data_IF_791290770378
#
_entry.id   IF_791290770378
#
_cell.length_a   1.000
_cell.length_b   1.000
_cell.length_c   1.000
_cell.angle_alpha   90.00
_cell.angle_beta   90.00
_cell.angle_gamma   90.00
#
_symmetry.space_group_name_H-M   'P 1'
#
loop_
_entity.id
_entity.type
_entity.pdbx_description
1 polymer ?
#
# COMPACT_ATOMS: atom_id res chain seq x y z
N UNK A 1 5.37 -0.17 -10.41
CA UNK A 1 5.53 0.83 -9.30
C UNK A 1 6.57 1.06 -8.86
N UNK A 2 7.68 2.00 -8.52
CA UNK A 2 8.52 2.60 -7.65
C UNK A 2 8.37 2.22 -5.98
N UNK A 3 7.20 2.64 -5.97
CA UNK A 3 6.83 2.41 -4.25
C UNK A 3 6.67 0.93 -4.21
N UNK A 4 6.81 -0.24 -5.22
CA UNK A 4 6.62 -1.46 -4.20
C UNK A 4 8.12 -1.94 -4.27
N UNK A 5 9.34 -1.41 -5.36
CA UNK A 5 10.46 -1.59 -5.12
C UNK A 5 11.27 -1.05 -3.91
N UNK A 6 10.78 -0.20 -3.73
CA UNK A 6 10.97 1.15 -2.06
C UNK A 6 10.57 -0.14 -0.95
N UNK A 7 9.52 -0.46 -0.72
CA UNK A 7 8.89 -1.15 0.36
C UNK A 7 9.60 -2.15 0.43
N UNK A 8 9.75 -3.36 -1.05
CA UNK A 8 10.55 -4.31 -0.60
C UNK A 8 11.90 -4.22 0.02
N UNK A 9 12.60 -3.25 -0.38
CA UNK A 9 13.85 -2.91 0.51
C UNK A 9 14.30 -2.66 1.77
N UNK A 10 12.44 -1.66 2.16
CA UNK A 10 12.60 -1.18 3.42
C UNK A 10 11.96 -2.32 4.60
N UNK A 11 11.25 -3.61 3.98
CA UNK A 11 10.55 -4.33 4.78
C UNK A 11 10.90 -5.64 4.56
N UNK A 12 12.59 -5.80 3.96
CA UNK A 12 12.50 -7.14 3.19
C UNK A 12 11.64 -7.96 2.74
N UNK A 13 11.16 -7.75 1.69
CA UNK A 13 9.90 -8.39 1.01
C UNK A 13 10.08 -9.14 0.15
N UNK A 14 10.07 -10.50 -0.27
CA UNK A 14 10.17 -10.52 -1.86
C UNK A 14 9.63 -10.29 -2.49
N UNK A 15 10.18 -9.64 -4.39
CA UNK A 15 9.37 -9.29 -5.48
C UNK A 15 8.07 -9.24 -5.21
N UNK A 16 7.21 -8.36 -5.74
CA UNK A 16 5.85 -7.86 -5.42
C UNK A 16 5.32 -8.54 -6.64
N UNK A 17 4.32 -9.53 -6.90
CA UNK A 17 3.76 -10.10 -8.22
C UNK A 17 2.73 -8.64 -8.41
N UNK A 18 2.27 -8.53 -9.40
CA UNK A 18 1.62 -7.48 -9.93
C UNK A 18 0.19 -7.99 -10.17
N UNK A 19 -1.09 -7.25 -10.61
CA UNK A 19 -2.04 -7.72 -11.24
C UNK A 19 -2.34 -6.31 -11.56
N UNK A 20 -3.13 -6.25 -12.66
CA UNK A 20 -3.53 -5.15 -13.34
C UNK A 20 -5.05 -5.06 -14.68
N UNK A 21 -5.88 -4.41 -13.88
CA UNK A 21 -6.93 -4.07 -14.98
C UNK A 21 -7.27 -2.97 -15.25
N UNK A 22 -8.03 -2.87 -15.83
CA UNK A 22 -8.08 -1.14 -16.94
C UNK A 22 -7.87 -0.15 -16.50
N UNK A 23 -8.11 0.08 -14.99
CA UNK A 23 -8.56 1.12 -13.93
C UNK A 23 -7.69 1.03 -13.16
N UNK A 24 -6.72 0.10 -12.67
CA UNK A 24 -6.35 -0.12 -11.07
C UNK A 24 -4.95 -1.02 -11.66
N UNK A 25 -4.11 -0.62 -10.92
CA UNK A 25 -2.42 -1.35 -10.97
C UNK A 25 -2.64 -2.32 -9.08
N UNK A 26 -2.19 -3.05 -8.57
CA UNK A 26 -1.84 -3.96 -7.40
C UNK A 26 -0.95 -4.56 -7.77
N UNK A 27 -0.34 -4.58 -6.49
CA UNK A 27 1.13 -5.36 -6.29
C UNK A 27 0.39 -5.56 -5.13
N UNK A 28 1.29 -6.94 -5.10
CA UNK A 28 1.42 -7.95 -3.30
C UNK A 28 2.73 -8.54 -3.29
N UNK A 29 2.94 -7.99 -1.87
CA UNK A 29 4.29 -8.80 -1.64
C UNK A 29 3.89 -9.29 0.20
N UNK A 30 4.60 -10.75 0.22
CA UNK A 30 4.65 -11.37 1.42
C UNK A 30 5.60 -11.82 2.18
N UNK A 31 6.29 -11.76 3.28
CA UNK A 31 7.32 -12.26 4.19
C UNK A 31 6.43 -13.48 5.40
N UNK A 32 7.27 -14.11 5.96
CA UNK A 32 6.40 -15.40 7.34
C UNK A 32 5.90 -14.16 8.13
N UNK A 33 6.85 -12.63 8.41
CA UNK A 33 5.95 -11.64 9.33
C UNK A 33 4.85 -10.77 8.53
N UNK A 34 4.93 -10.10 7.68
CA UNK A 34 3.72 -9.53 7.46
C UNK A 34 3.88 -9.73 5.52
N UNK A 35 3.09 -9.25 4.79
CA UNK A 35 2.06 -9.03 4.21
C UNK A 35 1.87 -7.26 3.83
N UNK A 36 1.90 -6.71 2.40
CA UNK A 36 1.92 -5.48 1.61
C UNK A 36 1.19 -5.90 0.79
N UNK A 37 -0.03 -5.18 0.42
CA UNK A 37 -0.96 -4.93 -0.38
C UNK A 37 -0.85 -3.26 -0.93
N UNK A 38 -0.39 -2.63 -2.13
CA UNK A 38 -0.28 -1.81 -2.57
C UNK A 38 -1.14 -2.00 -3.92
N UNK A 39 -2.34 -0.47 -3.97
CA UNK A 39 -3.33 -0.42 -4.65
C UNK A 39 -3.42 0.97 -5.35
N UNK A 40 -3.10 0.95 -6.57
CA UNK A 40 -2.93 2.30 -6.99
C UNK A 40 -3.99 2.71 -8.27
N UNK A 41 -5.36 3.42 -8.44
CA UNK A 41 -6.41 3.76 -9.05
C UNK A 41 -6.48 4.61 -10.53
N UNK A 42 -6.79 5.11 -10.88
CA UNK A 42 -6.51 5.99 -12.04
C UNK A 42 -7.32 7.14 -11.40
N UNK A 43 -8.71 6.87 -11.01
CA UNK A 43 -9.25 8.11 -10.46
C UNK A 43 -8.87 7.90 -8.82
N UNK A 44 -9.51 9.29 -7.91
CA UNK A 44 -9.62 9.06 -6.68
C UNK A 44 -10.59 9.17 -5.86
N UNK A 45 -11.21 8.31 -6.55
CA UNK A 45 -12.84 7.83 -5.67
C UNK A 45 -13.28 6.17 -5.54
N UNK A 46 -12.60 5.90 -6.58
CA UNK A 46 -12.55 3.73 -6.87
C UNK A 46 -11.99 3.67 -5.29
N UNK A 47 -11.26 4.15 -4.39
CA UNK A 47 -10.67 3.14 -3.53
C UNK A 47 -11.84 3.79 -2.21
N UNK A 48 -12.79 4.78 -2.33
CA UNK A 48 -13.22 4.80 -1.13
C UNK A 48 -14.35 4.36 -1.50
N UNK A 49 -14.72 4.06 -2.52
CA UNK A 49 -15.73 2.61 -2.62
C UNK A 49 -15.79 1.55 -2.71
N UNK A 50 -15.01 1.08 -2.63
CA UNK A 50 -14.13 -0.12 -1.43
C UNK A 50 -13.86 -0.60 -0.81
N UNK A 51 -13.73 0.33 0.52
CA UNK A 51 -12.79 0.52 1.73
C UNK A 51 -13.64 1.54 2.46
N UNK A 52 -14.48 1.28 3.63
CA UNK A 52 -15.73 1.50 4.36
C UNK A 52 -14.43 2.47 5.57
N UNK A 53 -14.35 3.70 5.88
CA UNK A 53 -13.48 4.88 6.54
C UNK A 53 -12.69 5.11 5.47
N UNK A 54 -12.45 5.30 4.04
CA UNK A 54 -11.25 5.81 3.06
C UNK A 54 -11.55 7.35 3.54
N UNK A 55 -10.11 8.00 3.40
CA UNK A 55 -10.91 9.47 3.01
C UNK A 55 -10.85 9.46 2.10
N UNK A 56 -12.20 10.46 1.69
CA UNK A 56 -12.35 11.24 0.36
C UNK A 56 -10.77 11.60 -0.73
N UNK A 57 -11.22 11.02 -2.29
CA UNK A 57 -10.15 12.15 -2.39
C UNK A 57 -8.85 10.82 -2.79
N UNK A 58 -8.72 10.17 -2.65
CA UNK A 58 -7.55 8.95 -2.17
C UNK A 58 -7.13 8.10 -3.39
N UNK A 59 -6.50 8.09 -4.18
CA UNK A 59 -6.36 7.47 -5.50
C UNK A 59 -4.95 6.20 -5.07
N UNK A 60 -4.45 6.07 -3.76
CA UNK A 60 -3.65 5.32 -3.39
C UNK A 60 -3.70 4.49 -1.65
N UNK A 61 -3.47 3.62 -1.61
CA UNK A 61 -3.46 2.72 -0.59
C UNK A 61 -2.78 1.37 -0.50
N UNK A 62 -2.34 1.12 0.69
CA UNK A 62 -1.00 0.08 1.46
C UNK A 62 -1.99 -0.28 2.30
N UNK A 63 -2.57 -1.79 2.11
CA UNK A 63 -2.83 -2.66 3.18
C UNK A 63 -1.56 -3.50 3.59
N UNK A 64 -1.66 -3.30 4.94
CA UNK A 64 -0.77 -3.94 6.06
C UNK A 64 -1.04 -5.01 6.70
N UNK A 65 -0.85 -6.43 6.18
CA UNK A 65 -1.52 -7.98 7.41
C UNK A 65 -0.25 -8.26 8.06
N UNK A 66 -0.61 -7.96 9.08
CA UNK A 66 0.82 -9.20 10.24
C UNK A 66 0.57 -8.72 11.63
N UNK A 67 0.74 -9.86 12.44
CA UNK A 67 0.62 -10.10 13.88
C UNK A 67 0.61 -8.68 14.70
N UNK A 68 1.70 -7.93 14.22
CA UNK A 68 2.16 -6.22 14.88
C UNK A 68 2.04 -5.33 13.83
N UNK A 69 2.18 -4.68 13.97
CA UNK A 69 2.62 -3.31 13.27
C UNK A 69 4.19 -3.39 13.03
N UNK A 70 4.80 -3.42 11.93
CA UNK A 70 6.37 -3.24 12.34
C UNK A 70 6.69 -1.85 13.01
N UNK A 71 7.66 -2.04 13.41
CA UNK A 71 8.16 -0.29 14.08
C UNK A 71 8.45 0.16 12.91
N UNK A 72 7.92 1.85 13.40
CA UNK A 72 8.23 3.10 12.33
C UNK A 72 7.52 2.91 10.74
N UNK A 73 6.37 1.32 11.05
CA UNK A 73 6.15 1.53 9.37
C UNK A 73 4.93 2.69 8.64
N UNK A 74 4.60 3.68 9.66
CA UNK A 74 3.99 4.62 9.15
C UNK A 74 4.91 5.91 8.43
N UNK A 75 6.14 6.30 9.11
CA UNK A 75 6.89 6.88 8.77
C UNK A 75 7.89 6.57 7.90
N UNK A 76 8.05 5.55 8.06
CA UNK A 76 8.77 4.53 6.10
C UNK A 76 8.04 4.73 5.44
N UNK A 77 6.44 4.60 5.39
CA UNK A 77 5.67 4.75 4.56
C UNK A 77 5.38 6.49 4.08
N UNK A 78 5.39 7.19 4.86
CA UNK A 78 5.51 8.86 4.44
C UNK A 78 6.43 9.11 3.97
N UNK A 79 8.00 8.59 4.22
CA UNK A 79 9.07 8.79 2.79
C UNK A 79 9.16 8.15 1.85
N UNK A 80 8.93 7.02 1.57
CA UNK A 80 8.71 5.96 0.69
C UNK A 80 7.76 6.97 -0.49
N UNK A 81 6.41 7.25 0.16
CA UNK A 81 5.38 7.69 -0.87
C UNK A 81 5.39 9.57 -0.79
N UNK A 82 6.61 10.12 -0.47
CA UNK A 82 6.48 11.63 -0.40
C UNK A 82 5.76 12.40 0.49
N UNK A 83 4.66 11.86 0.55
CA UNK A 83 3.11 12.43 1.53
C UNK A 83 2.91 11.65 2.57
N UNK A 84 2.10 12.64 2.72
CA UNK A 84 1.48 12.51 4.23
C UNK A 84 0.14 11.13 4.14
N UNK A 85 0.66 10.04 5.49
CA UNK A 85 0.45 9.14 5.50
C UNK A 85 -0.98 9.14 6.10
N UNK A 86 -2.34 8.62 6.04
CA UNK A 86 -3.74 8.73 6.81
C UNK A 86 -3.84 7.29 7.36
N UNK A 87 -3.80 6.92 8.54
CA UNK A 87 -4.41 5.32 8.63
C UNK A 87 -5.74 5.85 8.84
N UNK A 88 -6.58 4.93 7.84
CA UNK A 88 -8.10 4.64 8.06
C UNK A 88 -8.23 2.83 8.05
N UNK A 89 -9.30 2.52 8.74
CA UNK A 89 -9.69 0.78 9.19
C UNK A 89 -9.26 0.38 10.08
#
# INVERSE_FOLDING_TARGET
MEVCRELQSAFSLPAFTFDSENHWEYGYSKNPEMGINVTKTEDSRTIETWIAGCPPRVNFQVILTASEEPPNFQSQLAKILGTTVVRYA
#
